data_IF_835925793055
#
_entry.id   IF_835925793055
#
_cell.length_a   1.000
_cell.length_b   1.000
_cell.length_c   1.000
_cell.angle_alpha   90.00
_cell.angle_beta   90.00
_cell.angle_gamma   90.00
#
_symmetry.space_group_name_H-M   'P 1'
#
loop_
_entity.id
_entity.type
_entity.pdbx_description
1 polymer ?
#
# COMPACT_ATOMS: atom_id res chain seq x y z
N UNK A 1 -16.01 -16.48 -15.90
CA UNK A 1 -17.50 -16.75 -17.12
C UNK A 1 -18.53 -15.73 -16.51
N UNK A 2 -19.33 -15.12 -17.44
CA UNK A 2 -20.27 -14.62 -17.25
C UNK A 2 -21.23 -14.82 -17.49
N UNK A 3 -22.68 -14.92 -17.27
CA UNK A 3 -23.74 -16.05 -17.52
C UNK A 3 -24.85 -15.29 -17.58
N UNK A 4 -26.14 -15.81 -17.99
CA UNK A 4 -27.53 -15.52 -18.21
C UNK A 4 -28.33 -16.33 -17.33
N UNK A 5 -28.74 -15.90 -16.69
CA UNK A 5 -29.89 -16.98 -15.82
C UNK A 5 -31.51 -16.21 -15.70
N UNK A 6 -32.46 -17.44 -15.72
CA UNK A 6 -33.80 -17.23 -15.67
C UNK A 6 -34.03 -17.41 -13.41
N UNK A 7 -34.71 -16.28 -13.36
CA UNK A 7 -35.09 -16.26 -11.85
C UNK A 7 -36.13 -15.69 -11.51
N UNK A 8 -37.21 -16.44 -11.26
CA UNK A 8 -38.45 -15.82 -10.97
C UNK A 8 -39.04 -14.61 -11.52
N UNK A 9 -39.07 -15.33 -12.84
CA UNK A 9 -39.46 -14.10 -14.32
C UNK A 9 -39.01 -13.41 -14.54
N UNK A 10 -37.25 -12.93 -13.85
CA UNK A 10 -36.38 -11.99 -14.11
C UNK A 10 -35.39 -12.88 -14.99
N UNK A 11 -34.56 -11.91 -16.03
CA UNK A 11 -33.23 -12.32 -16.63
C UNK A 11 -32.11 -11.84 -15.06
N UNK A 12 -31.21 -12.42 -14.78
CA UNK A 12 -29.79 -12.41 -13.78
C UNK A 12 -28.96 -12.54 -14.85
N UNK A 13 -27.96 -11.30 -14.91
CA UNK A 13 -26.56 -11.21 -15.32
C UNK A 13 -25.40 -11.05 -14.29
N UNK A 14 -24.91 -12.43 -14.22
CA UNK A 14 -24.16 -12.85 -14.07
C UNK A 14 -22.39 -12.37 -14.55
N UNK A 15 -22.22 -11.35 -13.76
CA UNK A 15 -20.47 -10.90 -14.56
C UNK A 15 -19.83 -10.67 -13.42
N UNK A 16 -18.47 -10.55 -13.85
CA UNK A 16 -16.94 -9.90 -12.95
C UNK A 16 -17.50 -8.16 -13.65
N UNK A 17 -17.04 -7.84 -13.03
CA UNK A 17 -16.55 -6.26 -12.97
C UNK A 17 -15.26 -6.08 -13.59
N UNK A 18 -14.43 -4.77 -14.10
CA UNK A 18 -13.31 -4.84 -14.01
C UNK A 18 -12.18 -5.16 -12.55
N UNK A 19 -12.98 -4.85 -11.91
CA UNK A 19 -12.48 -5.21 -10.55
C UNK A 19 -12.40 -6.68 -10.17
N UNK A 20 -12.63 -7.91 -10.76
CA UNK A 20 -12.75 -9.21 -10.73
C UNK A 20 -14.14 -9.74 -9.99
N UNK A 21 -14.54 -8.27 -9.18
CA UNK A 21 -15.91 -8.50 -8.06
C UNK A 21 -17.38 -9.39 -8.81
N UNK A 22 -17.48 -9.87 -8.47
CA UNK A 22 -18.85 -11.13 -9.50
C UNK A 22 -20.02 -9.97 -8.30
N UNK A 23 -20.16 -9.53 -9.66
CA UNK A 23 -21.70 -8.82 -9.59
C UNK A 23 -22.53 -9.63 -10.22
N UNK A 24 -24.50 -8.99 -10.03
CA UNK A 24 -25.38 -9.43 -10.53
C UNK A 24 -26.37 -7.93 -11.01
N UNK A 25 -26.69 -8.39 -12.15
CA UNK A 25 -27.83 -6.81 -12.92
C UNK A 25 -28.94 -7.86 -13.17
N UNK A 26 -30.38 -7.21 -12.46
CA UNK A 26 -31.87 -8.13 -13.09
C UNK A 26 -32.31 -6.93 -14.27
N UNK A 27 -33.02 -8.02 -15.21
CA UNK A 27 -33.95 -7.46 -16.47
C UNK A 27 -34.69 -8.11 -16.42
N UNK A 28 -35.25 -7.08 -17.07
CA UNK A 28 -37.09 -7.65 -17.58
C UNK A 28 -37.25 -8.62 -18.79
N UNK A 29 -36.48 -8.55 -19.63
CA UNK A 29 -36.34 -9.46 -20.49
C UNK A 29 -34.63 -9.46 -21.31
N UNK A 30 -35.06 -10.77 -21.97
CA UNK A 30 -33.99 -11.51 -22.38
C UNK A 30 -32.78 -10.93 -23.38
N UNK A 31 -32.92 -9.72 -24.07
CA UNK A 31 -32.62 -8.64 -25.19
C UNK A 31 -31.93 -7.56 -23.63
N UNK A 32 -32.38 -6.99 -23.14
CA UNK A 32 -32.01 -6.19 -21.76
C UNK A 32 -31.00 -7.18 -21.27
N UNK A 33 -30.99 -7.81 -20.62
CA UNK A 33 -29.59 -8.86 -19.99
C UNK A 33 -28.91 -9.25 -21.32
N UNK A 34 -29.03 -9.45 -22.42
CA UNK A 34 -27.73 -9.89 -23.22
C UNK A 34 -26.95 -8.46 -23.43
N UNK A 35 -27.72 -7.43 -23.37
CA UNK A 35 -27.19 -6.24 -23.73
C UNK A 35 -26.29 -5.73 -22.84
N UNK A 36 -27.05 -6.09 -21.39
CA UNK A 36 -26.34 -5.61 -20.30
C UNK A 36 -25.19 -6.34 -20.24
N UNK A 37 -25.17 -7.75 -20.26
CA UNK A 37 -23.83 -8.55 -20.22
C UNK A 37 -22.49 -7.72 -21.23
N UNK A 38 -22.95 -7.99 -22.83
CA UNK A 38 -22.20 -6.93 -23.64
C UNK A 38 -21.64 -5.81 -22.94
N UNK A 39 -22.30 -4.97 -22.09
CA UNK A 39 -22.05 -3.67 -21.83
C UNK A 39 -20.96 -3.77 -20.82
N UNK A 40 -21.42 -4.68 -19.81
CA UNK A 40 -20.55 -4.79 -18.54
C UNK A 40 -19.21 -5.78 -18.97
N UNK A 41 -19.50 -6.85 -19.82
CA UNK A 41 -18.00 -6.96 -20.59
C UNK A 41 -17.28 -6.00 -20.95
N UNK A 42 -17.60 -5.12 -22.25
CA UNK A 42 -17.00 -4.13 -22.54
C UNK A 42 -16.57 -3.26 -21.48
N UNK A 43 -17.03 -2.92 -20.29
CA UNK A 43 -16.79 -1.85 -19.37
C UNK A 43 -15.69 -2.66 -18.79
N UNK A 44 -15.80 -3.76 -18.77
CA UNK A 44 -14.64 -4.77 -17.90
C UNK A 44 -13.13 -4.87 -18.68
N UNK A 45 -13.11 -4.72 -19.96
CA UNK A 45 -12.21 -4.95 -20.41
C UNK A 45 -11.52 -3.48 -21.36
N UNK A 46 -12.64 -2.41 -21.37
CA UNK A 46 -12.10 -0.59 -21.02
C UNK A 46 -11.08 -0.70 -20.08
N UNK A 47 -11.34 -1.00 -18.91
CA UNK A 47 -10.97 -0.63 -17.98
C UNK A 47 -9.32 -1.67 -17.79
N UNK A 48 -8.93 -1.95 -19.07
CA UNK A 48 -7.97 -2.76 -19.11
C UNK A 48 -6.99 -2.85 -20.56
N UNK A 49 -6.57 -1.63 -20.37
CA UNK A 49 -5.95 -1.35 -21.19
C UNK A 49 -4.70 -0.32 -20.65
N UNK A 50 -4.34 -1.34 -19.50
CA UNK A 50 -3.11 -0.91 -18.96
C UNK A 50 -1.61 0.09 -19.89
N UNK A 51 -1.60 1.34 -19.26
CA UNK A 51 -0.59 2.06 -19.64
C UNK A 51 0.94 1.76 -19.76
N UNK A 52 0.82 0.22 -18.82
CA UNK A 52 2.18 -0.03 -18.49
C UNK A 52 1.98 -1.80 -18.61
N UNK A 53 3.25 -2.01 -18.81
CA UNK A 53 3.01 -3.70 -19.26
C UNK A 53 2.29 -4.17 -17.39
N UNK A 54 1.65 -4.92 -17.72
CA UNK A 54 0.55 -5.16 -16.53
C UNK A 54 1.62 -6.97 -16.00
N UNK A 55 2.66 -7.16 -16.59
CA UNK A 55 3.51 -8.15 -15.81
C UNK A 55 4.97 -7.42 -15.04
N UNK A 56 4.81 -6.14 -15.37
CA UNK A 56 5.86 -4.93 -14.38
C UNK A 56 6.01 -5.63 -12.90
N UNK A 57 7.34 -5.78 -12.33
CA UNK A 57 7.99 -6.01 -11.18
C UNK A 57 7.59 -5.16 -10.20
N UNK A 58 7.55 -5.13 -9.03
CA UNK A 58 7.06 -4.08 -7.82
C UNK A 58 8.69 -3.06 -8.13
N UNK A 59 9.59 -3.47 -7.90
CA UNK A 59 11.47 -2.63 -8.38
C UNK A 59 11.12 -1.80 -9.43
N UNK A 60 10.84 -2.83 -10.61
CA UNK A 60 10.77 -1.94 -12.28
C UNK A 60 9.34 -0.14 -11.73
N UNK A 61 8.39 -1.00 -11.69
CA UNK A 61 7.55 -0.12 -11.29
C UNK A 61 7.74 1.01 -10.36
N UNK A 62 7.99 0.85 -9.01
CA UNK A 62 8.75 1.62 -7.95
C UNK A 62 9.77 2.73 -8.46
N UNK A 63 10.82 2.44 -9.34
CA UNK A 63 11.68 3.16 -10.02
C UNK A 63 11.14 3.70 -11.09
N UNK A 64 10.03 3.89 -11.92
CA UNK A 64 9.38 4.65 -12.83
C UNK A 64 8.60 5.62 -12.02
N UNK A 65 7.81 5.10 -11.10
CA UNK A 65 6.87 5.31 -10.25
C UNK A 65 7.55 6.98 -9.38
N UNK A 66 8.40 6.49 -8.75
CA UNK A 66 9.24 7.75 -8.05
C UNK A 66 10.05 9.03 -9.11
N UNK A 67 10.21 8.59 -10.21
CA UNK A 67 10.78 10.17 -11.46
C UNK A 67 9.43 10.42 -11.65
N UNK A 68 8.28 9.74 -11.59
CA UNK A 68 7.00 10.45 -12.12
C UNK A 68 6.35 11.46 -11.13
N UNK A 69 6.76 11.12 -9.63
CA UNK A 69 5.93 12.21 -8.65
C UNK A 69 7.12 12.77 -8.42
N UNK A 70 8.50 13.14 -8.54
CA UNK A 70 9.01 13.86 -8.57
C UNK A 70 8.95 15.38 -8.34
N UNK A 71 7.92 15.54 -9.38
CA UNK A 71 7.98 16.80 -9.96
C UNK A 71 6.48 17.53 -9.12
N UNK A 72 5.89 15.98 -8.94
CA UNK A 72 4.51 16.82 -7.74
C UNK A 72 5.18 17.21 -6.32
N UNK A 73 6.30 16.13 -5.77
CA UNK A 73 5.88 16.18 -4.43
C UNK A 73 7.51 16.62 -3.61
N UNK A 74 7.22 17.15 -2.41
CA UNK A 74 8.42 17.91 -1.90
C UNK A 74 9.69 16.73 -1.75
N UNK A 75 10.63 17.57 -2.04
CA UNK A 75 12.04 16.15 -2.13
C UNK A 75 11.82 16.00 -0.51
N UNK A 76 11.38 16.18 0.41
CA UNK A 76 11.76 15.69 1.75
C UNK A 76 10.87 14.11 1.47
N UNK A 77 9.53 14.41 1.14
CA UNK A 77 9.02 13.21 0.90
C UNK A 77 9.47 12.36 -0.07
N UNK A 78 10.00 12.97 -1.26
CA UNK A 78 10.32 11.96 -2.48
C UNK A 78 11.88 10.89 -1.35
N UNK A 79 12.71 11.03 -0.46
CA UNK A 79 13.47 10.88 -0.20
C UNK A 79 13.26 9.91 0.96
N UNK A 80 12.16 10.35 1.46
CA UNK A 80 11.34 9.54 2.45
C UNK A 80 10.79 7.83 1.55
N UNK A 81 10.08 8.34 0.56
CA UNK A 81 9.56 7.17 0.00
C UNK A 81 10.75 6.05 -0.54
N UNK A 82 11.91 7.02 -1.31
CA UNK A 82 13.04 6.38 -1.70
C UNK A 82 13.64 5.35 -0.79
N UNK A 83 13.76 5.83 0.16
CA UNK A 83 14.66 5.60 1.69
C UNK A 83 13.16 3.94 1.99
N UNK A 84 12.26 4.07 1.99
CA UNK A 84 11.51 2.98 2.33
C UNK A 84 10.82 1.77 1.44
N UNK A 85 11.55 2.69 0.00
CA UNK A 85 11.41 1.51 -1.40
C UNK A 85 12.67 0.99 -0.98
N UNK A 86 13.96 1.20 -0.40
CA UNK A 86 15.59 0.42 -0.88
C UNK A 86 15.39 -0.22 0.11
N UNK A 87 14.88 0.68 1.30
CA UNK A 87 15.58 -0.37 2.49
C UNK A 87 14.56 -1.17 3.26
N UNK A 88 13.47 -1.57 2.62
CA UNK A 88 12.48 -2.32 3.24
C UNK A 88 11.44 -3.31 2.22
N UNK A 89 11.22 -1.95 1.50
CA UNK A 89 9.60 -2.66 0.70
C UNK A 89 10.56 -3.80 -0.48
N UNK A 90 11.64 -3.28 -1.10
CA UNK A 90 12.07 -3.74 -2.81
C UNK A 90 12.79 -4.78 -2.45
N UNK A 91 13.65 -4.93 -0.70
CA UNK A 91 14.38 -6.26 -1.05
C UNK A 91 13.40 -7.57 -0.60
N UNK A 92 12.54 -7.38 -0.23
CA UNK A 92 11.37 -8.72 0.16
C UNK A 92 10.47 -8.73 -1.03
N UNK A 93 9.78 -7.55 -1.42
CA UNK A 93 8.36 -7.70 -2.60
C UNK A 93 9.06 -7.36 -3.77
N UNK A 94 10.52 -6.52 -4.02
CA UNK A 94 10.34 -6.17 -5.17
C UNK A 94 10.59 -6.69 -6.85
N UNK A 95 10.66 -7.89 -6.33
CA UNK A 95 10.54 -9.33 -7.60
C UNK A 95 9.41 -9.12 -7.70
N UNK A 96 8.09 -9.88 -7.08
CA UNK A 96 6.89 -9.92 -7.14
C UNK A 96 6.60 -8.77 -8.33
N UNK A 97 5.70 -9.47 -9.13
CA UNK A 97 5.02 -8.43 -10.18
C UNK A 97 3.66 -7.56 -9.12
N UNK A 98 3.24 -6.25 -9.47
CA UNK A 98 2.23 -5.88 -8.85
C UNK A 98 1.21 -6.62 -9.02
N UNK A 99 0.48 -6.84 -9.88
CA UNK A 99 -0.85 -7.69 -10.15
C UNK A 99 -0.90 -8.89 -9.29
N UNK A 100 0.30 -9.46 -8.70
CA UNK A 100 0.17 -10.81 -7.48
C UNK A 100 0.52 -10.15 -6.46
N UNK A 101 0.66 -9.01 -5.44
CA UNK A 101 0.52 -8.80 -4.94
C UNK A 101 -0.81 -9.13 -4.03
N UNK A 102 -0.92 -9.46 -3.37
CA UNK A 102 -1.94 -9.84 -2.47
C UNK A 102 -1.84 -8.99 -1.29
N UNK A 103 -3.44 -9.09 -0.51
CA UNK A 103 -3.33 -7.99 1.18
C UNK A 103 -2.71 -9.35 1.93
N UNK A 104 -2.54 -10.23 2.07
CA UNK A 104 -2.69 -11.02 3.09
C UNK A 104 -0.80 -11.01 2.73
N UNK A 105 0.19 -11.32 1.84
CA UNK A 105 1.06 -10.80 2.02
C UNK A 105 2.07 -9.69 2.55
N UNK A 106 1.25 -8.38 1.81
CA UNK A 106 1.54 -7.22 2.31
C UNK A 106 0.92 -7.25 4.07
N UNK A 107 0.40 -8.07 4.48
CA UNK A 107 -0.33 -7.72 6.24
C UNK A 107 0.83 -8.51 6.73
N UNK A 108 1.55 -9.95 6.09
CA UNK A 108 2.77 -10.66 6.87
C UNK A 108 4.22 -9.94 6.65
N UNK A 109 4.05 -9.09 5.73
CA UNK A 109 5.76 -8.43 5.56
C UNK A 109 5.65 -7.63 6.05
N UNK A 110 3.81 -6.42 6.93
CA UNK A 110 4.62 -5.34 7.78
C UNK A 110 4.35 -5.81 9.08
N UNK A 111 3.70 -7.29 9.37
CA UNK A 111 3.73 -8.27 10.76
C UNK A 111 5.79 -8.36 10.62
N UNK A 112 6.09 -9.06 9.79
CA UNK A 112 7.60 -9.24 9.92
C UNK A 112 8.28 -7.95 10.12
N UNK A 113 7.88 -6.87 9.87
CA UNK A 113 8.44 -5.57 10.26
C UNK A 113 8.98 -5.11 11.62
N UNK A 114 7.14 -5.37 12.27
CA UNK A 114 7.32 -5.35 13.38
C UNK A 114 7.72 -5.76 14.60
N UNK A 115 8.30 -7.64 14.05
CA UNK A 115 9.05 -8.05 14.86
C UNK A 115 10.51 -8.23 14.75
N UNK A 116 10.56 -8.21 13.43
CA UNK A 116 11.96 -8.01 12.95
C UNK A 116 12.83 -7.43 11.98
N UNK A 117 12.33 -5.70 12.00
CA UNK A 117 12.71 -5.38 10.74
C UNK A 117 13.60 -4.76 10.75
N UNK A 118 14.58 -4.63 12.05
CA UNK A 118 16.41 -3.49 11.97
C UNK A 118 16.87 -5.23 12.03
N UNK A 119 17.91 -4.94 11.57
CA UNK A 119 19.23 -5.88 11.90
C UNK A 119 20.19 -4.97 12.19
N UNK A 120 21.00 -5.55 13.56
CA UNK A 120 22.23 -4.58 14.45
C UNK A 120 23.14 -6.02 14.55
N UNK A 121 24.16 -5.32 14.49
CA UNK A 121 25.64 -6.38 14.38
C UNK A 121 25.97 -5.53 16.16
N UNK A 122 26.06 -6.86 16.44
CA UNK A 122 26.46 -6.77 17.82
C UNK A 122 27.52 -7.22 18.01
N UNK A 123 28.86 -6.71 18.55
CA UNK A 123 30.00 -7.09 18.70
C UNK A 123 30.54 -7.18 20.13
N UNK A 124 30.63 -8.62 20.38
CA UNK A 124 30.91 -8.89 22.67
C UNK A 124 32.45 -9.90 22.33
N UNK A 125 33.62 -8.85 22.36
CA UNK A 125 34.56 -9.25 22.35
C UNK A 125 35.36 -9.73 21.41
N UNK A 126 35.51 -10.53 20.81
CA UNK A 126 36.09 -10.91 19.28
C UNK A 126 35.04 -11.86 18.48
N UNK A 127 33.78 -11.83 19.12
CA UNK A 127 32.61 -12.26 18.94
C UNK A 127 31.43 -11.46 17.82
N UNK A 128 31.50 -11.92 16.67
CA UNK A 128 30.37 -10.43 16.11
C UNK A 128 28.94 -11.41 15.27
N UNK A 129 27.85 -10.75 16.07
CA UNK A 129 26.19 -11.73 15.68
C UNK A 129 25.59 -10.78 15.03
N UNK A 130 24.41 -10.83 14.23
CA UNK A 130 23.50 -10.39 13.76
C UNK A 130 22.40 -10.70 14.63
N UNK A 131 21.66 -9.40 15.22
CA UNK A 131 20.16 -9.59 16.07
C UNK A 131 19.50 -9.01 15.41
N UNK A 132 18.35 -9.41 15.38
CA UNK A 132 17.18 -8.55 14.49
C UNK A 132 15.89 -8.26 15.50
N UNK A 133 15.78 -6.86 15.14
CA UNK A 133 14.87 -6.07 16.01
C UNK A 133 13.92 -5.86 15.59
N UNK A 134 12.58 -5.12 16.55
CA UNK A 134 11.27 -4.94 15.75
C UNK A 134 11.98 -3.33 15.81
N UNK A 135 11.13 -3.13 14.39
CA UNK A 135 11.37 -1.70 13.85
C UNK A 135 10.23 -0.70 14.43
N UNK A 136 10.72 0.40 14.83
CA UNK A 136 9.43 1.39 15.28
C UNK A 136 8.31 1.79 14.89
N UNK A 137 6.79 1.52 15.36
CA UNK A 137 5.87 1.40 14.85
C UNK A 137 5.27 2.66 13.77
N UNK A 138 6.36 4.20 13.88
CA UNK A 138 6.05 4.99 12.75
C UNK A 138 6.58 4.77 11.74
N UNK A 139 8.12 4.21 11.83
CA UNK A 139 8.97 3.53 11.18
C UNK A 139 7.88 2.11 9.93
N UNK A 140 7.22 1.56 10.87
CA UNK A 140 5.95 0.67 9.97
C UNK A 140 5.00 1.56 9.28
N UNK A 141 4.69 2.39 9.72
CA UNK A 141 3.67 3.42 9.19
C UNK A 141 4.17 4.07 8.00
N UNK A 142 5.25 4.44 7.81
CA UNK A 142 5.66 5.30 6.53
C UNK A 142 5.87 4.16 5.65
N UNK A 143 6.50 2.60 5.78
CA UNK A 143 6.56 1.82 5.05
C UNK A 143 5.55 1.35 4.12
N UNK A 144 4.57 1.25 5.14
CA UNK A 144 2.74 1.34 5.09
C UNK A 144 2.02 2.44 3.90
N UNK A 145 2.63 3.76 4.12
CA UNK A 145 2.07 4.95 3.42
C UNK A 145 2.95 4.81 2.59
N UNK A 146 4.14 4.40 2.11
CA UNK A 146 4.46 4.72 0.92
C UNK A 146 4.17 3.35 0.36
N UNK A 147 4.14 2.00 0.41
CA UNK A 147 3.57 1.34 -0.15
C UNK A 147 2.19 1.22 -0.75
N UNK A 148 1.22 1.76 0.03
CA UNK A 148 -0.06 2.54 -0.29
C UNK A 148 -0.20 3.41 -1.20
N UNK A 149 0.58 4.36 -1.52
CA UNK A 149 0.64 5.56 -2.54
C UNK A 149 1.40 5.14 -3.66
N UNK A 150 2.34 4.47 -4.10
CA UNK A 150 2.50 3.45 -5.09
C UNK A 150 1.60 2.74 -5.26
N UNK A 151 0.49 1.91 -4.62
CA UNK A 151 -0.41 1.26 -4.78
C UNK A 151 -1.52 1.74 -5.87
N UNK A 152 -1.25 3.29 -5.06
CA UNK A 152 -2.80 3.55 -5.72
C UNK A 152 -2.49 4.47 -7.30
N UNK A 153 -1.12 4.64 -7.06
CA UNK A 153 -0.88 5.17 -8.51
C UNK A 153 -0.92 3.88 -9.66
N UNK A 154 -0.73 2.58 -9.48
CA UNK A 154 -0.88 0.99 -9.94
C UNK A 154 -2.41 0.88 -10.16
N UNK A 155 -3.46 1.31 -8.91
CA UNK A 155 -4.51 1.13 -9.79
C UNK A 155 -5.28 2.80 -10.63
N UNK A 156 -4.58 3.56 -10.29
CA UNK A 156 -4.87 4.56 -11.25
C UNK A 156 -4.11 4.05 -13.11
N UNK A 157 -2.90 3.96 -13.00
CA UNK A 157 -2.43 2.62 -14.60
C UNK A 157 -3.30 1.85 -14.86
N UNK A 158 -3.90 1.43 -14.23
CA UNK A 158 -5.15 -0.05 -14.45
C UNK A 158 -4.66 -0.99 -14.86
N UNK A 159 -2.97 -1.00 -13.39
CA UNK A 159 -2.41 -2.16 -13.20
C UNK A 159 -2.61 -3.32 -12.65
N UNK A 160 -3.70 -2.91 -10.94
CA UNK A 160 -4.57 -3.68 -10.46
C UNK A 160 -5.52 -2.46 -9.96
N UNK A 161 -6.95 -3.71 -9.76
CA UNK A 161 -8.75 -2.81 -9.66
C UNK A 161 -8.42 -2.08 -8.21
N UNK A 162 -7.76 -2.54 -7.33
CA UNK A 162 -7.80 -2.44 -6.03
C UNK A 162 -6.60 -2.40 -4.93
N UNK A 163 -6.31 -1.34 -4.26
CA UNK A 163 -5.50 -1.14 -3.49
C UNK A 163 -5.03 -2.31 -2.29
N UNK A 164 -4.00 -3.41 -2.37
CA UNK A 164 -4.45 -4.36 -1.67
C UNK A 164 -3.67 -3.90 -0.20
N UNK A 165 -3.12 -2.88 -0.34
CA UNK A 165 -2.63 -1.77 1.11
C UNK A 165 -3.75 -1.33 1.60
N UNK A 166 -4.44 -0.86 1.13
CA UNK A 166 -5.60 -0.29 1.73
C UNK A 166 -6.38 -1.08 3.39
N UNK A 167 -6.54 0.06 4.00
CA UNK A 167 -7.01 0.14 5.14
C UNK A 167 -6.20 -1.00 6.14
N UNK A 168 -4.76 -1.46 6.26
CA UNK A 168 -4.07 -1.99 6.83
C UNK A 168 -3.71 -1.38 7.36
N UNK A 169 -2.62 0.13 7.54
CA UNK A 169 -2.70 1.26 8.57
C UNK A 169 -3.59 0.87 10.01
N UNK A 170 -4.90 1.30 9.45
CA UNK A 170 -5.94 0.87 10.49
C UNK A 170 -6.04 -0.73 11.33
N UNK A 171 -5.76 -1.64 10.20
CA UNK A 171 -5.81 -3.52 11.08
C UNK A 171 -4.82 -3.42 11.93
N UNK A 172 -3.57 -3.19 11.44
CA UNK A 172 -2.29 -3.29 12.12
C UNK A 172 -2.29 -1.89 13.36
N UNK A 173 -2.93 -0.97 13.65
CA UNK A 173 -2.79 0.24 14.31
C UNK A 173 -1.85 0.79 14.37
N UNK A 174 -1.45 1.25 13.23
CA UNK A 174 -0.32 2.02 13.21
C UNK A 174 0.07 3.35 13.03
N UNK A 175 -1.64 3.79 12.70
CA UNK A 175 -1.69 5.61 12.77
C UNK A 175 -2.05 5.19 14.15
N UNK A 176 -1.06 6.13 15.04
CA UNK A 176 -1.61 6.76 16.53
C UNK A 176 -2.31 8.11 16.60
N UNK A 177 -3.04 8.30 17.25
CA UNK A 177 -4.26 8.93 17.25
C UNK A 177 -3.38 10.59 17.68
N UNK A 178 -3.63 11.60 16.87
CA UNK A 178 -3.06 12.95 17.14
C UNK A 178 -2.92 13.81 18.58
N UNK A 179 -3.89 13.11 19.39
CA UNK A 179 -3.94 13.51 20.68
C UNK A 179 -2.76 12.93 21.30
N UNK A 180 -3.03 11.54 21.22
CA UNK A 180 -1.93 10.45 21.89
C UNK A 180 -0.88 11.24 21.44
N UNK A 181 -0.73 11.40 20.31
CA UNK A 181 0.70 12.27 19.56
C UNK A 181 1.21 13.34 20.54
N UNK A 182 0.82 14.32 20.64
CA UNK A 182 0.16 15.40 21.52
C UNK A 182 1.09 15.29 22.82
N UNK A 183 0.65 14.20 23.62
CA UNK A 183 0.78 14.17 25.02
C UNK A 183 2.07 13.41 24.81
N UNK A 184 2.67 13.09 23.99
CA UNK A 184 4.01 11.89 24.07
C UNK A 184 5.00 12.87 23.60
N UNK A 185 4.84 14.49 23.37
CA UNK A 185 5.61 15.27 23.27
C UNK A 185 5.27 16.51 24.03
N UNK A 186 6.17 16.25 24.86
CA UNK A 186 5.66 17.56 26.02
C UNK A 186 6.56 18.82 25.58
N UNK A 187 5.67 19.97 25.65
CA UNK A 187 6.66 21.21 25.54
C UNK A 187 7.96 21.23 26.63
N UNK A 188 8.72 22.35 26.59
CA UNK A 188 9.26 22.47 27.60
C UNK A 188 8.83 23.90 28.71
N UNK A 189 8.36 23.03 30.12
CA UNK A 189 7.96 24.36 30.54
C UNK A 189 8.91 26.10 30.97
N UNK A 190 8.67 26.77 31.51
CA UNK A 190 9.51 27.90 31.69
C UNK A 190 10.47 27.39 32.34
N UNK A 191 10.64 26.47 34.00
CA UNK A 191 12.09 26.32 34.20
C UNK A 191 12.79 25.00 33.63
N UNK A 192 12.22 24.52 32.52
CA UNK A 192 13.49 23.58 31.91
C UNK A 192 13.90 24.60 30.93
N UNK A 193 13.03 25.28 30.61
CA UNK A 193 13.91 26.17 29.01
C UNK A 193 14.62 27.19 29.97
N UNK A 194 14.73 27.05 30.90
CA UNK A 194 15.57 28.36 31.55
C UNK A 194 17.28 27.57 31.92
N UNK A 195 16.40 26.59 32.43
CA UNK A 195 17.94 25.87 32.65
C UNK A 195 18.46 25.10 31.40
N UNK A 196 17.77 24.79 30.61
CA UNK A 196 18.41 24.48 29.00
C UNK A 196 19.31 25.67 28.34
N UNK A 197 18.75 26.66 28.18
CA UNK A 197 19.78 27.68 28.10
C UNK A 197 20.54 28.50 28.99
N UNK A 198 20.47 28.27 30.20
CA UNK A 198 21.47 28.46 30.80
C UNK A 198 23.09 27.45 30.48
N UNK A 199 22.56 26.48 30.24
CA UNK A 199 23.13 24.71 29.60
C UNK A 199 24.02 25.37 28.56
N UNK A 200 23.51 25.84 27.24
CA UNK A 200 23.66 26.27 26.17
C UNK A 200 24.33 27.37 25.76
N UNK A 201 24.76 28.00 26.93
CA UNK A 201 25.39 29.29 26.75
C UNK A 201 27.38 29.09 27.06
N UNK A 202 27.79 27.84 27.21
CA UNK A 202 28.94 27.90 27.24
C UNK A 202 29.97 27.35 25.97
#
# INVERSE_FOLDING_TARGET
MACIRKRRGKYVVDYRDGAGIRRWVTCKTEREARNALIDKAREARQAMHPVVDPNITLSAYAERWLREIAVTIKPKTQKSYGLALRLHILPTLGSTKVRMLQKGRIKSFLIERLHQGKVRTVTEGEFTREVRLPLARDSVRIIHATLRALLNAAVDDGIIIANPADKLGRGLRLVVNAKTRQEEVKAMTRDQLSVFLGAARN
#
